data_IF_207370271649
#
_entry.id   IF_207370271649
#
_cell.length_a   1.000
_cell.length_b   1.000
_cell.length_c   1.000
_cell.angle_alpha   90.00
_cell.angle_beta   90.00
_cell.angle_gamma   90.00
#
_symmetry.space_group_name_H-M   'P 1'
#
loop_
_entity.id
_entity.type
_entity.pdbx_description
1 polymer ?
#
# COMPACT_ATOMS: atom_id res chain seq x y z
N UNK A 1 -32.08 -28.16 82.27
CA UNK A 1 -31.91 -27.29 81.84
C UNK A 1 -31.10 -26.86 80.34
N UNK A 2 -31.40 -25.92 79.30
CA UNK A 2 -32.55 -25.93 78.89
C UNK A 2 -32.01 -26.84 77.41
N UNK A 3 -32.38 -27.84 76.55
CA UNK A 3 -33.62 -28.84 76.87
C UNK A 3 -33.67 -29.33 75.21
N UNK A 4 -33.74 -30.62 75.46
CA UNK A 4 -33.81 -31.74 74.55
C UNK A 4 -33.93 -32.02 72.58
N UNK A 5 -33.06 -32.84 72.40
CA UNK A 5 -32.49 -34.00 72.34
C UNK A 5 -34.08 -35.23 71.86
N UNK A 6 -33.94 -36.04 71.09
CA UNK A 6 -34.85 -37.56 70.46
C UNK A 6 -35.05 -37.23 69.01
N UNK A 7 -34.72 -38.06 68.24
CA UNK A 7 -34.51 -39.26 68.07
C UNK A 7 -35.88 -40.50 68.11
N UNK A 8 -36.42 -40.86 67.28
CA UNK A 8 -37.14 -41.99 66.79
C UNK A 8 -37.37 -42.43 65.72
N UNK A 9 -37.79 -43.88 65.22
CA UNK A 9 -37.04 -44.73 64.26
C UNK A 9 -38.45 -45.10 63.10
N UNK A 10 -37.85 -45.35 62.17
CA UNK A 10 -37.90 -47.01 61.51
C UNK A 10 -39.11 -47.46 61.16
N UNK A 11 -39.12 -48.35 59.94
CA UNK A 11 -39.70 -49.76 59.28
C UNK A 11 -41.12 -49.47 59.18
N UNK A 12 -42.00 -50.04 58.23
CA UNK A 12 -41.33 -50.99 57.14
C UNK A 12 -43.10 -51.35 56.01
N UNK A 13 -42.73 -51.29 54.34
CA UNK A 13 -44.07 -52.04 53.95
C UNK A 13 -44.88 -50.93 53.11
N UNK A 14 -45.42 -51.01 52.12
CA UNK A 14 -44.84 -51.43 50.74
C UNK A 14 -46.00 -51.70 50.13
N UNK A 15 -46.31 -50.76 49.10
CA UNK A 15 -46.76 -51.01 47.74
C UNK A 15 -47.32 -50.39 46.59
N UNK A 16 -46.48 -50.20 45.37
CA UNK A 16 -46.79 -49.83 44.51
C UNK A 16 -47.62 -48.74 43.58
N UNK A 17 -47.37 -48.01 43.20
CA UNK A 17 -48.12 -47.91 41.64
C UNK A 17 -46.89 -46.91 40.58
N UNK A 18 -46.80 -47.51 39.49
CA UNK A 18 -46.44 -46.74 38.14
C UNK A 18 -45.56 -46.13 38.35
N UNK A 19 -44.65 -46.57 36.99
CA UNK A 19 -43.20 -46.06 36.01
C UNK A 19 -44.22 -44.84 35.11
N UNK A 20 -43.57 -43.47 34.88
CA UNK A 20 -43.85 -42.88 33.68
C UNK A 20 -42.50 -42.65 33.67
N UNK A 21 -42.44 -42.36 32.26
CA UNK A 21 -41.28 -42.48 31.24
C UNK A 21 -40.90 -40.94 31.40
N UNK A 22 -40.01 -40.13 31.43
CA UNK A 22 -39.62 -38.85 31.23
C UNK A 22 -38.52 -38.65 30.47
N UNK A 23 -39.34 -38.72 28.81
CA UNK A 23 -38.37 -38.28 27.58
C UNK A 23 -37.80 -36.66 28.21
N UNK A 24 -36.57 -36.95 28.56
CA UNK A 24 -35.97 -35.43 28.83
C UNK A 24 -35.54 -35.27 26.92
N UNK A 25 -35.96 -34.61 26.76
CA UNK A 25 -35.62 -34.12 25.01
C UNK A 25 -34.69 -32.79 25.31
N UNK A 26 -33.54 -33.39 25.06
CA UNK A 26 -32.08 -32.56 24.77
C UNK A 26 -32.58 -31.76 23.49
N UNK A 27 -32.53 -30.40 23.78
CA UNK A 27 -32.56 -29.61 22.85
C UNK A 27 -31.31 -29.36 22.50
N UNK A 28 -30.74 -29.65 21.60
CA UNK A 28 -29.66 -29.24 20.80
C UNK A 28 -29.81 -27.83 20.43
N UNK A 29 -29.48 -26.76 21.11
CA UNK A 29 -29.49 -25.08 20.97
C UNK A 29 -28.20 -25.27 18.98
N UNK A 30 -29.01 -25.55 18.16
CA UNK A 30 -28.06 -24.99 16.91
C UNK A 30 -27.39 -23.95 16.89
N UNK A 31 -26.01 -23.89 17.23
CA UNK A 31 -25.54 -22.24 17.02
C UNK A 31 -25.62 -22.00 15.19
N UNK A 32 -26.72 -20.91 14.91
CA UNK A 32 -27.10 -20.23 13.71
C UNK A 32 -25.92 -19.71 13.83
N UNK A 33 -24.68 -20.11 12.50
CA UNK A 33 -24.42 -18.81 11.88
C UNK A 33 -24.96 -18.07 11.24
N UNK A 34 -25.24 -16.54 11.98
CA UNK A 34 -25.98 -15.62 11.58
C UNK A 34 -25.23 -15.13 10.30
N UNK A 35 -26.10 -15.03 9.14
CA UNK A 35 -26.00 -14.63 8.03
C UNK A 35 -25.75 -13.05 7.80
N UNK A 36 -24.76 -12.80 7.42
CA UNK A 36 -24.20 -11.46 7.23
C UNK A 36 -25.54 -10.30 6.74
N UNK A 37 -25.74 -9.57 7.40
CA UNK A 37 -26.86 -8.92 7.02
C UNK A 37 -26.36 -8.02 5.28
N UNK A 38 -27.38 -7.49 4.81
CA UNK A 38 -27.05 -6.47 3.30
C UNK A 38 -26.37 -5.30 3.68
N UNK A 39 -26.53 -4.65 5.15
CA UNK A 39 -25.27 -3.31 5.22
C UNK A 39 -24.23 -4.04 5.81
N UNK A 40 -24.27 -5.11 6.18
CA UNK A 40 -22.69 -5.56 6.71
C UNK A 40 -21.88 -6.00 5.23
N UNK A 41 -22.65 -6.87 4.53
CA UNK A 41 -21.68 -6.65 3.61
C UNK A 41 -21.63 -5.26 2.64
N UNK A 42 -22.54 -4.60 2.72
CA UNK A 42 -21.90 -3.09 1.75
C UNK A 42 -20.63 -2.40 2.80
N UNK A 43 -20.99 -2.50 3.91
CA UNK A 43 -19.42 -1.88 4.97
C UNK A 43 -18.77 -2.86 4.65
N UNK A 44 -18.31 -4.17 4.48
CA UNK A 44 -17.43 -4.79 4.38
C UNK A 44 -16.96 -4.71 3.09
N UNK A 45 -17.65 -4.29 1.92
CA UNK A 45 -17.54 -3.89 0.74
C UNK A 45 -16.34 -2.29 0.43
N UNK A 46 -17.11 -1.52 0.95
CA UNK A 46 -16.40 -0.34 0.99
C UNK A 46 -15.50 -0.43 2.14
N UNK A 47 -15.09 -1.04 3.29
CA UNK A 47 -13.92 -1.37 3.62
C UNK A 47 -12.51 -1.97 2.65
N UNK A 48 -12.90 -2.82 2.12
CA UNK A 48 -12.37 -3.77 0.81
C UNK A 48 -12.14 -2.90 -0.15
N UNK A 49 -13.51 -1.76 -0.63
CA UNK A 49 -12.68 -0.79 -1.74
C UNK A 49 -11.87 -0.07 -1.35
N UNK A 50 -11.92 0.28 0.15
CA UNK A 50 -10.92 0.98 0.03
C UNK A 50 -9.21 0.60 0.67
N UNK A 51 -9.42 -0.27 0.76
CA UNK A 51 -7.75 -1.49 1.15
C UNK A 51 -7.62 -1.68 -0.36
N UNK A 52 -8.42 -1.91 -1.27
CA UNK A 52 -7.62 -1.98 -3.00
C UNK A 52 -7.32 -0.65 -3.67
N UNK A 53 -7.04 0.55 -3.04
CA UNK A 53 -7.59 1.94 -3.59
C UNK A 53 -7.98 2.17 -4.44
N UNK A 54 -9.20 1.80 -5.07
CA UNK A 54 -10.18 2.05 -5.77
C UNK A 54 -10.57 3.52 -6.22
N UNK A 55 -11.06 3.87 -4.47
CA UNK A 55 -10.76 5.44 -4.70
C UNK A 55 -9.72 6.16 -5.20
N UNK A 56 -8.63 5.98 -5.16
CA UNK A 56 -7.13 6.80 -5.04
C UNK A 56 -7.40 6.63 -7.20
N UNK A 57 -8.20 4.87 -7.95
CA UNK A 57 -7.39 4.89 -9.32
C UNK A 57 -8.77 5.77 -9.74
N UNK A 58 -10.30 5.44 -9.28
CA UNK A 58 -11.00 5.77 -9.83
C UNK A 58 -12.68 7.17 -9.85
N UNK A 59 -11.19 7.76 -9.01
CA UNK A 59 -11.82 9.01 -8.56
C UNK A 59 -10.91 10.68 -8.92
N UNK A 60 -11.06 11.21 -9.95
CA UNK A 60 -10.56 12.06 -9.61
C UNK A 60 -10.32 13.39 -8.38
N UNK A 61 -9.45 14.14 -8.31
CA UNK A 61 -9.29 15.13 -7.09
C UNK A 61 -10.18 15.88 -7.65
N UNK A 62 -10.86 15.92 -6.48
CA UNK A 62 -12.28 17.13 -6.32
C UNK A 62 -13.74 16.85 -7.32
N UNK A 63 -13.82 15.01 -7.70
CA UNK A 63 -14.72 14.30 -8.91
C UNK A 63 -15.19 14.13 -7.60
N UNK A 64 -16.44 13.17 -8.73
CA UNK A 64 -17.70 12.56 -7.84
C UNK A 64 -16.86 11.30 -8.03
N UNK A 65 -17.17 10.66 -6.31
CA UNK A 65 -16.67 9.07 -5.76
C UNK A 65 -16.70 7.85 -7.00
N UNK A 66 -16.05 7.62 -7.55
CA UNK A 66 -16.09 5.92 -8.62
C UNK A 66 -16.41 7.12 -10.00
N UNK A 67 -16.86 8.27 -10.37
CA UNK A 67 -17.09 8.51 -11.56
C UNK A 67 -15.94 8.42 -12.77
N UNK A 68 -14.72 8.02 -12.43
CA UNK A 68 -13.39 7.96 -13.26
C UNK A 68 -12.90 8.77 -13.90
N UNK A 69 -12.15 8.10 -15.14
CA UNK A 69 -11.01 9.66 -16.31
C UNK A 69 -10.15 10.15 -15.40
N UNK A 70 -9.66 9.50 -14.33
CA UNK A 70 -8.41 9.60 -13.86
C UNK A 70 -7.14 9.62 -15.03
N UNK A 71 -5.97 10.53 -15.37
CA UNK A 71 -4.98 9.68 -16.10
C UNK A 71 -3.97 8.84 -15.83
N UNK A 72 -3.40 8.26 -16.17
CA UNK A 72 -1.99 7.20 -15.50
C UNK A 72 -1.36 7.16 -16.61
N UNK A 73 -0.44 8.35 -16.77
CA UNK A 73 0.64 8.10 -17.75
C UNK A 73 1.63 7.09 -17.43
N UNK A 74 1.88 6.65 -18.92
CA UNK A 74 3.02 4.99 -18.61
C UNK A 74 4.03 5.38 -19.83
N UNK A 75 5.44 4.78 -19.72
CA UNK A 75 5.95 5.13 -20.96
C UNK A 75 5.37 4.35 -22.66
N UNK A 76 4.17 4.00 -22.34
CA UNK A 76 3.60 3.23 -23.25
C UNK A 76 2.40 4.21 -24.28
N UNK A 77 2.28 4.94 -23.42
CA UNK A 77 1.20 6.42 -23.32
C UNK A 77 0.26 6.60 -22.44
N UNK A 78 -0.99 7.08 -21.78
CA UNK A 78 -1.86 7.58 -20.94
C UNK A 78 -2.97 6.24 -20.87
N UNK A 79 -3.38 5.80 -19.76
CA UNK A 79 -4.36 5.44 -19.79
C UNK A 79 -5.42 6.24 -18.90
N UNK A 80 -6.86 5.28 -18.94
CA UNK A 80 -7.47 6.81 -18.23
C UNK A 80 -8.55 5.67 -17.63
N UNK A 81 -9.09 5.86 -16.13
CA UNK A 81 -9.52 5.06 -15.50
C UNK A 81 -11.08 5.11 -15.70
N UNK A 82 -11.84 4.19 -15.92
CA UNK A 82 -13.37 3.68 -16.01
C UNK A 82 -14.00 4.29 -14.94
N UNK A 83 -14.82 4.83 -15.21
CA UNK A 83 -16.61 5.19 -14.10
C UNK A 83 -16.80 3.61 -13.57
N UNK A 84 -16.86 3.27 -11.95
CA UNK A 84 -16.91 2.20 -11.80
C UNK A 84 -18.45 2.46 -10.58
N UNK A 85 -19.11 3.75 -10.88
CA UNK A 85 -20.23 3.71 -10.24
C UNK A 85 -21.36 2.89 -10.58
N UNK A 86 -22.55 3.32 -10.26
CA UNK A 86 -24.31 2.13 -10.37
C UNK A 86 -24.81 2.62 -11.29
N UNK A 87 -23.70 3.52 -12.16
CA UNK A 87 -24.38 3.64 -13.64
C UNK A 87 -24.68 2.77 -14.82
N UNK A 88 -25.61 2.58 -15.20
CA UNK A 88 -26.33 2.30 -16.10
C UNK A 88 -25.51 2.10 -17.57
N UNK A 89 -25.18 2.88 -17.81
CA UNK A 89 -24.83 3.39 -19.15
C UNK A 89 -23.60 3.82 -19.49
N UNK A 90 -22.97 4.14 -18.19
CA UNK A 90 -21.41 4.86 -18.46
C UNK A 90 -20.75 3.89 -17.11
N UNK A 91 -21.14 3.76 -16.25
CA UNK A 91 -20.56 3.12 -15.23
C UNK A 91 -21.02 0.91 -15.71
N UNK A 92 -20.89 0.72 -14.03
CA UNK A 92 -21.20 -0.66 -13.93
C UNK A 92 -22.52 -0.96 -13.27
N UNK A 93 -23.50 -0.62 -13.60
CA UNK A 93 -24.59 -0.96 -13.65
C UNK A 93 -25.52 -1.82 -14.06
N UNK A 94 -24.64 -2.27 -15.21
CA UNK A 94 -25.56 -3.15 -15.65
C UNK A 94 -24.79 -4.68 -15.67
N UNK A 95 -23.57 -4.92 -14.87
CA UNK A 95 -23.08 -6.18 -14.57
C UNK A 95 -23.89 -6.54 -13.49
N UNK A 96 -23.22 -8.25 -13.59
CA UNK A 96 -23.70 -8.93 -12.63
C UNK A 96 -22.10 -9.31 -11.49
N UNK A 97 -22.26 -9.46 -10.05
CA UNK A 97 -21.53 -10.30 -9.29
C UNK A 97 -20.60 -10.72 -9.94
N UNK A 98 -21.06 -12.01 -10.80
CA UNK A 98 -20.47 -13.02 -11.41
C UNK A 98 -19.48 -12.35 -12.50
N UNK A 99 -19.91 -11.59 -13.48
CA UNK A 99 -18.65 -10.82 -14.26
C UNK A 99 -18.04 -9.97 -13.69
N UNK A 100 -18.39 -9.05 -12.28
CA UNK A 100 -17.33 -8.36 -11.65
C UNK A 100 -16.34 -8.94 -10.98
N UNK A 101 -16.60 -10.54 -10.29
CA UNK A 101 -15.59 -11.09 -9.68
C UNK A 101 -14.81 -11.65 -11.20
N UNK A 102 -15.32 -11.92 -12.18
CA UNK A 102 -14.72 -12.75 -13.46
C UNK A 102 -13.80 -11.91 -14.07
N UNK A 103 -14.19 -10.27 -14.10
CA UNK A 103 -13.46 -9.56 -14.47
C UNK A 103 -11.82 -9.00 -12.94
N UNK A 104 -12.06 -9.03 -11.95
CA UNK A 104 -11.02 -8.83 -10.74
C UNK A 104 -9.69 -10.09 -10.82
N UNK A 105 -10.44 -11.54 -10.94
CA UNK A 105 -9.56 -12.03 -11.26
C UNK A 105 -9.08 -13.45 -12.71
N UNK A 106 -9.38 -12.49 -13.86
CA UNK A 106 -9.33 -12.81 -15.15
C UNK A 106 -8.70 -11.67 -15.96
N UNK A 107 -9.06 -10.83 -15.19
CA UNK A 107 -8.74 -8.99 -16.13
C UNK A 107 -9.55 -9.06 -17.32
N UNK A 108 -10.51 -9.58 -17.76
CA UNK A 108 -11.34 -9.53 -18.48
C UNK A 108 -13.07 -9.03 -18.41
N UNK A 109 -12.89 -7.61 -19.22
CA UNK A 109 -14.19 -6.74 -19.41
C UNK A 109 -15.59 -7.56 -19.59
N UNK A 110 -16.70 -7.09 -18.89
CA UNK A 110 -17.72 -8.00 -19.72
C UNK A 110 -18.42 -8.19 -20.95
N UNK A 111 -17.46 -7.21 -21.59
CA UNK A 111 -17.71 -7.49 -23.51
C UNK A 111 -16.25 -8.33 -23.88
N UNK A 112 -15.32 -9.19 -23.08
CA UNK A 112 -14.68 -10.15 -23.20
C UNK A 112 -13.62 -9.53 -23.54
N UNK A 113 -13.24 -8.06 -23.53
CA UNK A 113 -11.82 -7.76 -23.83
C UNK A 113 -11.14 -7.94 -22.77
N UNK A 114 -9.69 -7.68 -23.15
CA UNK A 114 -8.87 -7.45 -21.87
C UNK A 114 -8.33 -6.40 -21.35
N UNK A 115 -7.82 -6.20 -20.37
CA UNK A 115 -7.46 -5.10 -18.99
C UNK A 115 -6.41 -5.06 -19.59
N UNK A 116 -6.05 -3.64 -19.82
CA UNK A 116 -4.75 -3.28 -19.50
C UNK A 116 -4.48 -3.81 -18.18
N UNK A 117 -3.06 -3.67 -17.63
CA UNK A 117 -2.15 -4.36 -16.23
C UNK A 117 -2.31 -3.26 -15.39
N UNK A 118 -2.50 -2.08 -15.28
CA UNK A 118 -2.88 -0.57 -14.69
C UNK A 118 -4.04 -1.19 -14.11
N UNK A 119 -4.85 -1.66 -14.19
CA UNK A 119 -5.82 -2.54 -13.51
C UNK A 119 -5.46 -3.75 -12.60
N UNK A 120 -5.06 -3.86 -11.74
CA UNK A 120 -4.32 -4.58 -11.02
C UNK A 120 -4.66 -5.95 -10.88
N UNK A 121 -5.46 -6.74 -12.15
CA UNK A 121 -6.05 -8.11 -11.97
C UNK A 121 -5.24 -9.33 -11.90
N UNK A 122 -3.64 -8.92 -11.79
CA UNK A 122 -2.57 -9.99 -11.36
C UNK A 122 -2.44 -10.50 -10.25
N UNK A 123 -3.17 -9.24 -9.31
CA UNK A 123 -3.04 -8.95 -7.47
C UNK A 123 -5.03 -9.75 -7.39
N UNK A 124 -5.54 -8.75 -7.91
CA UNK A 124 -6.84 -9.14 -7.72
C UNK A 124 -7.63 -10.40 -7.90
N UNK A 125 -6.70 -11.29 -8.59
CA UNK A 125 -7.60 -12.80 -8.67
C UNK A 125 -6.98 -13.74 -7.40
N UNK A 126 -6.78 -12.72 -6.23
CA UNK A 126 -6.42 -13.43 -5.26
C UNK A 126 -7.48 -13.61 -3.96
N UNK A 127 -8.46 -12.20 -4.21
CA UNK A 127 -9.41 -12.01 -3.54
C UNK A 127 -10.45 -13.30 -3.35
N UNK A 128 -10.86 -13.39 -2.40
CA UNK A 128 -12.03 -14.39 -2.29
C UNK A 128 -13.10 -13.77 -2.94
N UNK A 129 -14.54 -14.88 -3.21
CA UNK A 129 -15.59 -14.40 -4.01
C UNK A 129 -16.41 -13.80 -3.44
N UNK A 130 -16.27 -14.35 -1.74
CA UNK A 130 -17.47 -13.22 -1.04
C UNK A 130 -16.86 -11.45 -0.64
N UNK A 131 -15.40 -11.51 -0.56
CA UNK A 131 -14.94 -10.04 -0.73
C UNK A 131 -15.10 -9.46 -2.11
N UNK A 132 -15.11 -10.13 -3.23
CA UNK A 132 -15.41 -9.64 -4.39
C UNK A 132 -17.03 -9.32 -4.80
N UNK A 133 -17.88 -9.84 -4.05
CA UNK A 133 -19.62 -9.70 -4.20
C UNK A 133 -19.68 -8.63 -3.18
N UNK A 134 -18.87 -8.43 -1.94
CA UNK A 134 -18.94 -7.40 -1.33
C UNK A 134 -18.24 -6.35 -1.42
N UNK A 135 -17.48 -6.23 -2.64
CA UNK A 135 -17.36 -4.78 -3.32
C UNK A 135 -17.96 -4.27 -4.35
N UNK A 136 -18.46 -5.25 -4.90
CA UNK A 136 -19.29 -5.22 -6.16
C UNK A 136 -20.88 -4.60 -5.40
N UNK A 137 -20.86 -5.04 -4.31
CA UNK A 137 -22.44 -4.40 -3.09
C UNK A 137 -22.42 -3.29 -2.79
N UNK A 138 -21.40 -2.73 -2.41
CA UNK A 138 -20.43 -1.50 -2.05
C UNK A 138 -20.98 -0.83 -3.33
N UNK A 139 -19.74 -0.91 -4.61
CA UNK A 139 -20.06 0.12 -5.75
C UNK A 139 -21.62 0.01 -6.43
N UNK A 140 -22.46 -0.94 -6.24
CA UNK A 140 -23.67 -0.47 -6.47
C UNK A 140 -24.69 0.28 -5.80
N UNK A 141 -24.01 0.56 -4.26
CA UNK A 141 -24.53 1.22 -3.56
C UNK A 141 -24.38 2.65 -3.51
N UNK A 142 -23.06 3.02 -4.38
CA UNK A 142 -23.21 4.36 -4.10
C UNK A 142 -23.88 5.19 -5.33
N UNK A 143 -24.18 6.37 -5.07
CA UNK A 143 -24.75 6.98 -6.40
C UNK A 143 -24.27 7.17 -7.88
N UNK A 144 -25.03 7.07 -8.84
CA UNK A 144 -24.92 6.75 -10.41
C UNK A 144 -23.83 7.92 -10.56
N UNK A 145 -22.84 7.70 -11.31
CA UNK A 145 -22.79 8.66 -11.78
C UNK A 145 -22.28 8.56 -13.47
N UNK A 146 -23.37 9.32 -14.51
CA UNK A 146 -23.62 9.22 -15.35
C UNK A 146 -22.29 10.02 -16.33
N UNK A 147 -21.24 9.10 -16.48
CA UNK A 147 -20.08 10.17 -17.22
C UNK A 147 -19.48 8.72 -18.39
N UNK A 148 -19.07 9.36 -19.51
CA UNK A 148 -18.67 8.25 -20.49
C UNK A 148 -17.10 8.26 -19.64
N UNK A 149 -16.78 7.09 -20.37
CA UNK A 149 -15.31 6.74 -20.46
C UNK A 149 -14.44 7.54 -21.39
N UNK A 150 -13.29 7.90 -21.01
CA UNK A 150 -12.19 8.24 -21.78
C UNK A 150 -11.56 7.19 -22.70
N UNK A 151 -11.24 6.65 -24.39
CA UNK A 151 -10.45 6.10 -24.45
C UNK A 151 -8.77 6.33 -23.84
N UNK A 152 -8.53 5.21 -23.90
CA UNK A 152 -6.76 5.37 -23.85
C UNK A 152 -5.99 5.85 -25.42
N UNK A 153 -5.04 6.71 -24.46
CA UNK A 153 -3.87 7.49 -25.75
C UNK A 153 -2.50 6.47 -25.57
N UNK A 154 -2.80 5.39 -26.15
CA UNK A 154 -1.54 4.24 -26.07
C UNK A 154 -1.16 4.26 -27.11
N UNK A 155 0.50 4.12 -27.56
CA UNK A 155 1.00 4.78 -28.76
C UNK A 155 1.01 2.86 -29.26
N UNK A 156 1.56 3.30 -30.53
CA UNK A 156 1.60 1.94 -31.56
C UNK A 156 2.98 1.56 -30.82
N UNK A 157 3.01 -0.09 -30.67
CA UNK A 157 1.70 -1.28 -30.78
C UNK A 157 1.15 -1.39 -29.77
N UNK A 158 1.31 -0.78 -28.30
CA UNK A 158 0.76 -0.99 -26.74
C UNK A 158 -0.77 -0.72 -27.24
N UNK A 159 -1.14 0.19 -28.15
CA UNK A 159 -2.68 -0.05 -28.22
C UNK A 159 -3.04 -0.96 -28.95
N UNK A 160 -2.96 -1.99 -29.14
CA UNK A 160 -3.49 -3.31 -29.52
C UNK A 160 -3.24 -4.41 -28.35
N UNK A 161 -4.67 -4.55 -28.42
CA UNK A 161 -5.21 -5.47 -26.75
C UNK A 161 -5.19 -6.86 -27.12
N UNK A 162 -4.35 -6.98 -28.38
CA UNK A 162 -4.44 -8.67 -28.76
C UNK A 162 -2.69 -8.88 -28.13
N UNK A 163 -1.95 -8.04 -28.01
CA UNK A 163 -0.66 -8.31 -27.00
C UNK A 163 -0.89 -8.71 -25.78
N UNK A 164 -1.72 -8.18 -25.11
CA UNK A 164 -2.29 -8.51 -23.37
C UNK A 164 -2.56 -10.20 -23.53
N UNK A 165 -2.44 -10.93 -24.44
CA UNK A 165 -2.84 -12.46 -24.48
C UNK A 165 -1.01 -12.90 -23.74
N UNK A 166 0.19 -12.62 -25.01
CA UNK A 166 0.90 -12.83 -24.27
C UNK A 166 1.86 -12.07 -23.18
N UNK A 167 1.30 -10.88 -22.76
CA UNK A 167 1.78 -10.43 -21.46
C UNK A 167 1.20 -11.16 -19.98
N UNK A 168 0.02 -11.32 -20.51
CA UNK A 168 -0.71 -12.23 -19.41
C UNK A 168 -0.11 -13.70 -19.21
N UNK A 169 0.24 -14.46 -20.16
CA UNK A 169 0.93 -15.46 -20.48
C UNK A 169 2.15 -15.56 -19.35
N UNK A 170 3.20 -14.33 -19.22
CA UNK A 170 3.88 -14.18 -18.37
C UNK A 170 4.16 -13.36 -17.32
N UNK A 171 3.30 -12.96 -16.81
CA UNK A 171 3.16 -11.89 -15.68
C UNK A 171 1.72 -12.29 -14.85
N UNK A 172 0.90 -12.76 -15.10
CA UNK A 172 -0.48 -13.57 -14.25
C UNK A 172 -0.66 -15.11 -14.53
N UNK A 173 -1.19 -15.48 -12.75
CA UNK A 173 -1.37 -16.23 -12.57
C UNK A 173 -2.46 -16.36 -11.64
N UNK A 174 -3.69 -17.20 -12.23
CA UNK A 174 -4.85 -17.10 -11.70
C UNK A 174 -5.41 -17.95 -10.80
N UNK A 175 -5.89 -17.03 -9.75
CA UNK A 175 -6.48 -18.12 -8.02
C UNK A 175 -6.40 -17.27 -6.83
N UNK A 176 -7.15 -17.56 -6.15
CA UNK A 176 -7.70 -17.13 -4.64
C UNK A 176 -6.42 -17.31 -3.92
N UNK A 177 -6.06 -16.50 -2.98
CA UNK A 177 -5.11 -16.84 -1.79
C UNK A 177 -5.17 -17.74 -1.20
N UNK A 178 -4.33 -18.79 -1.01
CA UNK A 178 -4.51 -20.02 -0.39
C UNK A 178 -3.70 -20.15 1.28
N UNK A 179 -4.43 -19.91 2.51
CA UNK A 179 -3.27 -19.99 3.57
C UNK A 179 -2.33 -20.89 3.34
N UNK A 180 -0.96 -20.53 3.82
CA UNK A 180 -0.01 -21.12 4.38
C UNK A 180 -0.03 -21.82 5.61
N UNK A 181 -0.22 -23.32 5.52
CA UNK A 181 -0.58 -24.16 7.49
C UNK A 181 0.60 -24.12 7.67
N UNK A 182 1.70 -23.72 7.45
CA UNK A 182 3.10 -23.24 8.14
C UNK A 182 3.32 -21.83 9.28
N UNK A 183 2.25 -21.02 8.57
CA UNK A 183 2.38 -19.61 9.11
C UNK A 183 1.02 -19.22 10.32
N UNK A 184 1.35 -18.16 10.91
CA UNK A 184 0.01 -17.54 11.23
C UNK A 184 -1.14 -17.18 10.78
N UNK A 185 -2.33 -16.99 11.42
CA UNK A 185 -3.54 -16.39 11.04
C UNK A 185 -2.97 -15.00 10.37
N UNK A 186 -2.50 -14.06 11.34
CA UNK A 186 -1.99 -12.78 11.26
C UNK A 186 -1.20 -12.93 10.61
N UNK A 187 -0.46 -13.95 10.03
CA UNK A 187 0.49 -13.56 8.67
C UNK A 187 -0.15 -13.81 7.27
N UNK A 188 -1.10 -14.73 7.30
CA UNK A 188 -1.68 -15.02 6.14
C UNK A 188 -2.43 -13.68 6.17
N UNK A 189 -3.23 -12.74 6.97
CA UNK A 189 -3.80 -12.09 6.89
C UNK A 189 -3.15 -10.96 5.81
N UNK A 190 -2.15 -10.68 6.48
CA UNK A 190 -1.35 -9.88 5.62
C UNK A 190 -0.77 -10.48 4.85
N UNK A 191 -0.38 -11.38 3.98
CA UNK A 191 -0.13 -11.93 2.78
C UNK A 191 -0.92 -11.74 1.55
N UNK A 192 -2.61 -12.24 2.16
CA UNK A 192 -3.75 -11.86 1.27
C UNK A 192 -4.23 -10.42 1.19
N UNK A 193 -4.05 -9.25 2.13
CA UNK A 193 -3.92 -8.07 1.82
C UNK A 193 -2.57 -7.28 1.12
N UNK A 194 -1.33 -8.09 1.48
CA UNK A 194 0.15 -7.13 0.49
C UNK A 194 -0.61 -7.89 -0.90
N UNK A 195 -0.73 -9.01 -1.03
CA UNK A 195 -0.50 -9.96 -2.24
C UNK A 195 -1.78 -9.76 -3.20
N UNK A 196 -2.85 -9.64 -2.61
CA UNK A 196 -4.58 -8.86 -3.43
C UNK A 196 -4.70 -7.53 -3.43
N UNK A 197 -5.36 -6.68 -2.38
CA UNK A 197 -5.93 -5.79 -2.54
C UNK A 197 -4.80 -4.49 -2.44
N UNK A 198 -4.49 -4.71 -1.56
CA UNK A 198 -2.91 -3.86 -1.26
C UNK A 198 -1.70 -3.79 -2.18
N UNK A 199 -1.89 -4.76 -3.21
CA UNK A 199 -0.99 -4.96 -4.73
C UNK A 199 0.29 -4.61 -4.55
N UNK A 200 1.06 -4.70 -3.26
CA UNK A 200 2.27 -4.01 -3.11
C UNK A 200 3.03 -3.89 -3.79
N UNK A 201 3.57 -5.15 -4.59
CA UNK A 201 4.34 -5.64 -5.41
C UNK A 201 4.07 -4.81 -6.72
N UNK A 202 2.99 -4.02 -7.06
CA UNK A 202 3.45 -3.18 -8.39
C UNK A 202 4.54 -2.00 -8.18
N UNK A 203 4.16 -1.84 -7.14
CA UNK A 203 5.46 -0.17 -7.04
C UNK A 203 6.88 -0.87 -6.62
N UNK A 204 6.82 -1.79 -5.17
CA UNK A 204 7.79 -2.34 -4.55
C UNK A 204 8.84 -3.46 -5.70
N UNK A 205 8.47 -3.60 -6.71
CA UNK A 205 9.05 -4.35 -7.20
C UNK A 205 9.36 -3.87 -8.83
N UNK A 206 10.50 -3.88 -9.24
CA UNK A 206 11.49 -3.65 -10.33
C UNK A 206 10.11 -3.98 -11.57
N UNK A 207 9.76 -2.73 -12.56
CA UNK A 207 9.20 -3.55 -13.52
C UNK A 207 10.00 -3.23 -15.01
N UNK A 208 9.62 -4.18 -15.38
CA UNK A 208 10.72 -4.10 -16.59
C UNK A 208 10.27 -3.75 -18.77
N UNK A 209 11.09 -3.70 -19.01
CA UNK A 209 10.52 -3.29 -20.86
C UNK A 209 9.30 -3.07 -20.79
N UNK A 210 8.68 -4.76 -20.75
CA UNK A 210 7.55 -5.23 -20.99
C UNK A 210 6.39 -4.28 -20.24
N UNK A 211 6.61 -3.52 -18.97
CA UNK A 211 5.54 -3.21 -18.22
C UNK A 211 5.11 -4.39 -17.06
N UNK A 212 5.79 -4.91 -17.33
CA UNK A 212 5.43 -6.48 -15.96
C UNK A 212 6.47 -6.42 -15.32
N UNK A 213 6.10 -6.99 -13.70
CA UNK A 213 6.43 -6.93 -12.84
C UNK A 213 7.39 -7.93 -12.76
N UNK A 214 9.17 -7.95 -12.24
CA UNK A 214 10.04 -9.17 -12.35
C UNK A 214 10.25 -9.71 -11.41
N UNK A 215 9.52 -11.06 -11.66
CA UNK A 215 9.26 -12.41 -10.36
C UNK A 215 10.51 -12.12 -9.68
N UNK A 216 11.77 -12.51 -10.56
CA UNK A 216 12.87 -12.93 -9.40
C UNK A 216 13.40 -11.29 -8.37
N UNK A 217 12.77 -10.45 -9.00
CA UNK A 217 13.08 -9.43 -8.18
C UNK A 217 11.47 -8.69 -7.02
N UNK A 218 11.02 -9.54 -6.67
CA UNK A 218 9.92 -9.66 -5.95
C UNK A 218 10.20 -8.49 -4.64
N UNK A 219 9.70 -7.44 -4.29
CA UNK A 219 9.34 -6.70 -3.25
C UNK A 219 10.97 -6.00 -3.25
N UNK A 220 11.85 -6.10 -4.44
CA UNK A 220 13.39 -5.51 -3.95
C UNK A 220 13.03 -3.73 -4.34
N UNK A 221 11.80 -3.26 -4.45
CA UNK A 221 11.73 -1.59 -5.11
C UNK A 221 11.91 -1.30 -6.08
N UNK A 222 11.72 -0.22 -6.86
CA UNK A 222 11.83 0.32 -7.86
C UNK A 222 11.33 1.70 -8.11
N UNK A 223 11.81 1.83 -9.19
CA UNK A 223 11.67 3.44 -10.16
C UNK A 223 10.20 2.89 -10.08
N UNK A 224 9.15 4.17 -10.06
CA UNK A 224 7.74 4.24 -10.65
C UNK A 224 7.27 4.91 -11.63
N UNK A 225 8.17 4.24 -12.95
CA UNK A 225 7.56 5.04 -14.13
C UNK A 225 7.02 5.71 -14.52
N UNK A 226 7.17 7.11 -15.14
CA UNK A 226 6.44 8.34 -15.18
C UNK A 226 6.41 9.44 -13.41
N UNK A 227 5.79 8.70 -12.69
CA UNK A 227 5.70 9.83 -11.57
C UNK A 227 7.31 9.70 -10.91
N UNK A 228 8.06 9.47 -11.46
CA UNK A 228 9.77 9.63 -10.73
C UNK A 228 9.86 9.39 -9.53
N UNK A 229 9.04 8.40 -9.02
CA UNK A 229 9.47 8.35 -7.46
C UNK A 229 10.04 6.85 -7.85
N UNK A 230 11.01 6.67 -6.54
CA UNK A 230 10.98 5.38 -6.03
C UNK A 230 10.77 4.69 -4.80
N UNK A 231 9.95 3.50 -5.14
CA UNK A 231 9.34 2.56 -4.32
C UNK A 231 10.72 1.80 -3.11
N UNK A 232 10.90 1.94 -1.97
CA UNK A 232 11.89 1.64 -1.60
C UNK A 232 11.79 -0.13 -1.29
N UNK A 233 12.53 -1.31 -1.30
CA UNK A 233 12.27 -2.71 -0.78
C UNK A 233 11.60 -2.82 0.49
N UNK A 234 10.80 -3.28 0.01
CA UNK A 234 9.92 -4.52 1.35
C UNK A 234 10.75 -5.19 2.06
N UNK A 235 11.79 -6.20 1.05
CA UNK A 235 12.59 -7.39 1.97
C UNK A 235 13.29 -6.93 3.60
N UNK A 236 13.40 -7.75 4.48
CA UNK A 236 14.54 -7.26 5.06
C UNK A 236 15.66 -7.57 4.82
N UNK A 237 15.77 -6.20 3.79
CA UNK A 237 17.35 -6.39 3.81
C UNK A 237 17.99 -4.29 4.15
N UNK A 238 18.73 -4.20 4.81
CA UNK A 238 19.19 -3.08 5.43
C UNK A 238 19.41 -1.75 5.01
N UNK A 239 19.45 -2.03 3.69
CA UNK A 239 19.82 -0.95 2.83
C UNK A 239 18.72 0.06 2.51
N UNK A 240 17.49 -0.63 2.07
CA UNK A 240 16.58 0.47 1.61
C UNK A 240 15.42 -0.39 2.19
N UNK A 241 15.35 -2.17 2.83
CA UNK A 241 14.27 -2.46 3.50
C UNK A 241 13.80 -2.38 4.85
N UNK A 242 13.03 -3.26 5.25
CA UNK A 242 12.67 -3.58 6.64
C UNK A 242 13.23 -4.04 7.58
N UNK A 243 14.45 -4.53 7.58
CA UNK A 243 15.66 -5.14 8.39
C UNK A 243 15.52 -4.68 9.58
N UNK A 244 15.67 -3.52 9.81
CA UNK A 244 16.24 -2.85 11.37
C UNK A 244 14.66 -2.08 11.90
N UNK A 245 13.60 -2.35 10.72
CA UNK A 245 12.27 -1.73 11.56
C UNK A 245 11.61 -2.17 12.38
N UNK A 246 11.02 -2.03 13.42
CA UNK A 246 10.04 -2.69 13.91
C UNK A 246 8.28 -2.37 13.73
N UNK A 247 7.94 -3.68 14.16
CA UNK A 247 6.49 -3.86 13.28
C UNK A 247 5.33 -2.29 13.75
N UNK A 248 5.46 -1.85 15.15
CA UNK A 248 5.26 -0.77 15.06
C UNK A 248 5.72 0.70 14.33
N UNK A 249 6.76 1.11 13.81
CA UNK A 249 7.26 1.47 12.89
C UNK A 249 6.34 1.32 11.24
N UNK A 250 6.21 -0.01 11.37
CA UNK A 250 5.43 -0.16 10.07
C UNK A 250 4.20 0.13 9.77
N UNK A 251 3.38 -0.02 10.69
CA UNK A 251 2.45 0.23 11.24
C UNK A 251 2.12 1.59 11.45
N UNK A 252 2.57 2.77 12.14
CA UNK A 252 2.73 3.65 12.30
C UNK A 252 2.50 4.32 10.85
N UNK A 253 3.72 4.07 9.86
CA UNK A 253 3.58 4.69 8.66
C UNK A 253 2.64 3.92 7.65
N UNK A 254 2.48 2.90 7.95
CA UNK A 254 1.22 2.76 7.22
C UNK A 254 -0.32 3.30 7.19
N UNK A 255 -0.60 3.81 8.59
CA UNK A 255 -1.98 3.91 9.27
C UNK A 255 -2.07 5.34 9.39
N UNK A 256 -0.75 6.24 9.97
CA UNK A 256 -0.44 7.79 9.99
C UNK A 256 -0.41 8.55 9.04
N UNK A 257 0.84 7.77 8.02
CA UNK A 257 1.65 8.57 7.19
C UNK A 257 3.30 9.15 7.74
N UNK A 258 3.60 8.89 8.84
CA UNK A 258 4.82 8.99 9.85
C UNK A 258 5.26 8.16 10.44
N UNK A 259 6.28 7.86 10.73
CA UNK A 259 6.83 6.84 12.19
C UNK A 259 8.04 7.67 12.31
N UNK A 260 8.70 6.68 13.14
CA UNK A 260 9.92 7.58 13.90
C UNK A 260 11.13 7.40 12.92
N UNK A 261 10.68 6.61 11.85
CA UNK A 261 11.93 5.99 10.98
C UNK A 261 11.37 6.91 9.62
N UNK A 262 10.66 7.66 9.38
CA UNK A 262 10.21 8.92 8.38
C UNK A 262 9.07 9.38 8.49
N UNK A 263 8.44 9.90 6.86
CA UNK A 263 6.98 10.12 6.23
C UNK A 263 6.83 9.22 5.23
N UNK A 264 5.81 9.42 4.65
CA UNK A 264 5.57 9.12 3.19
C UNK A 264 5.06 9.87 2.34
N UNK A 265 5.49 10.19 1.47
CA UNK A 265 5.29 11.45 0.56
C UNK A 265 5.21 10.70 -0.84
N UNK A 266 4.49 11.52 -1.83
CA UNK A 266 4.51 11.33 -2.80
C UNK A 266 3.24 10.38 -3.42
N UNK A 267 3.48 9.14 -4.29
CA UNK A 267 1.83 7.99 -4.73
C UNK A 267 1.65 7.25 -3.07
N UNK A 268 2.89 6.98 -2.31
CA UNK A 268 2.65 6.21 -1.10
C UNK A 268 2.05 7.26 -0.02
N UNK A 269 1.60 8.67 -0.19
CA UNK A 269 0.77 9.40 0.51
C UNK A 269 -0.49 9.21 -0.15
N UNK A 270 -0.83 8.93 -1.05
CA UNK A 270 -2.05 8.63 -1.89
C UNK A 270 -2.38 7.43 -1.49
N UNK A 271 -2.33 6.81 -1.39
CA UNK A 271 -2.40 5.13 -0.73
C UNK A 271 -2.23 5.17 0.63
N UNK A 272 -1.81 5.71 1.50
CA UNK A 272 -1.98 5.94 3.24
C UNK A 272 -3.01 7.04 3.12
N UNK A 273 -3.39 8.09 2.37
CA UNK A 273 -4.56 8.86 2.35
C UNK A 273 -6.16 8.44 2.25
N UNK A 274 -5.93 7.32 0.82
CA UNK A 274 -7.49 6.91 0.34
C UNK A 274 -7.80 5.63 0.71
N UNK A 275 -6.39 4.84 1.69
CA UNK A 275 -6.64 3.60 1.70
C UNK A 275 -6.24 2.95 3.02
N UNK A 276 -5.01 3.26 3.59
CA UNK A 276 -4.43 2.21 4.53
C UNK A 276 -4.69 2.98 6.22
N UNK A 277 -5.08 4.25 6.01
CA UNK A 277 -5.48 5.20 7.32
C UNK A 277 -7.20 4.77 8.03
N UNK A 278 -7.83 4.04 6.69
CA UNK A 278 -9.08 3.46 6.75
C UNK A 278 -9.31 1.66 7.70
N UNK A 279 -8.19 1.25 7.46
CA UNK A 279 -7.94 -0.04 7.55
C UNK A 279 -8.01 -0.17 9.45
N UNK A 280 -8.32 -1.80 9.92
CA UNK A 280 -8.18 -1.63 11.16
C UNK A 280 -6.82 -1.82 11.62
N UNK A 281 -6.52 -1.75 13.03
CA UNK A 281 -4.75 -1.78 13.42
C UNK A 281 -4.52 -3.34 13.27
N UNK A 282 -5.66 -3.99 13.52
CA UNK A 282 -5.48 -5.39 13.15
C UNK A 282 -4.69 -6.08 11.20
N UNK A 283 -5.34 -5.00 10.77
CA UNK A 283 -5.48 -5.75 9.47
C UNK A 283 -3.94 -4.96 9.06
N UNK A 284 -3.65 -3.83 9.58
CA UNK A 284 -1.97 -2.96 9.39
C UNK A 284 -1.14 -3.56 9.86
N UNK A 285 -1.55 -4.19 10.89
CA UNK A 285 -0.90 -4.77 11.69
C UNK A 285 -0.47 -6.38 11.27
N UNK A 286 -1.15 -7.01 10.65
CA UNK A 286 -1.00 -8.23 9.59
C UNK A 286 -0.10 -7.86 8.26
N UNK A 287 -0.04 -6.76 8.17
CA UNK A 287 0.31 -6.59 6.72
C UNK A 287 1.89 -5.86 7.10
N UNK A 288 2.00 -5.82 8.33
CA UNK A 288 3.27 -5.58 9.30
C UNK A 288 3.83 -6.95 9.53
N UNK A 289 3.48 -7.59 9.60
CA UNK A 289 4.01 -8.72 10.08
C UNK A 289 4.40 -9.75 8.39
N UNK A 290 3.41 -9.63 8.17
CA UNK A 290 3.81 -10.54 6.52
C UNK A 290 4.99 -9.70 6.14
N UNK A 291 5.32 -8.28 5.91
CA UNK A 291 6.59 -7.38 5.47
C UNK A 291 7.58 -7.74 6.19
N UNK A 292 7.40 -7.82 7.54
CA UNK A 292 8.75 -7.89 7.85
C UNK A 292 9.30 -9.36 7.72
N UNK A 293 8.14 -10.59 7.41
CA UNK A 293 8.57 -12.19 7.27
C UNK A 293 9.38 -11.95 5.69
N UNK A 294 9.67 -10.92 5.02
CA UNK A 294 9.69 -11.06 3.75
C UNK A 294 11.40 -11.16 3.95
N UNK A 295 11.86 -12.10 2.91
CA UNK A 295 13.75 -12.58 3.31
C UNK A 295 14.31 -11.69 3.02
N UNK A 296 15.16 -11.58 3.45
CA UNK A 296 16.02 -10.38 2.74
C UNK A 296 16.15 -11.41 1.38
N UNK A 297 16.44 -10.10 0.20
CA UNK A 297 17.00 -11.31 -0.89
C UNK A 297 18.54 -10.31 -1.46
N UNK A 298 19.33 -11.40 -1.68
CA UNK A 298 20.92 -10.72 -1.71
C UNK A 298 20.64 -10.31 -3.44
N UNK A 299 20.85 -9.14 -3.33
CA UNK A 299 21.74 -8.24 -4.31
C UNK A 299 21.75 -6.73 -3.34
N UNK A 300 23.27 -7.25 -2.53
CA UNK A 300 23.51 -6.33 -1.91
C UNK A 300 25.07 -6.48 -2.84
N UNK A 301 25.04 -5.21 -3.97
CA UNK A 301 26.33 -4.63 -4.34
C UNK A 301 26.70 -4.23 -2.92
N UNK A 302 27.29 -4.64 -2.15
CA UNK A 302 28.45 -4.14 -1.62
C UNK A 302 28.76 -3.56 -2.10
N UNK A 303 28.54 -1.86 -1.46
CA UNK A 303 28.78 -0.98 -2.05
C UNK A 303 29.97 -0.67 -2.49
N UNK A 304 30.61 -0.94 -3.84
CA UNK A 304 31.92 -0.63 -4.06
C UNK A 304 32.45 0.98 -3.17
N UNK A 305 33.44 0.65 -3.52
CA UNK A 305 34.37 2.08 -2.23
C UNK A 305 33.88 3.10 -3.56
N UNK A 306 33.68 3.68 -3.17
CA UNK A 306 33.37 5.16 -3.91
C UNK A 306 34.03 5.39 -5.18
N UNK A 307 34.29 5.37 -6.48
CA UNK A 307 35.19 5.68 -7.31
C UNK A 307 36.04 6.59 -6.95
N UNK A 308 37.36 7.51 -7.57
CA UNK A 308 38.03 8.50 -6.96
C UNK A 308 37.56 9.58 -7.75
N UNK A 309 36.31 9.75 -8.55
CA UNK A 309 35.55 10.99 -9.32
C UNK A 309 34.44 11.13 -8.38
N UNK A 310 33.59 10.04 -8.04
CA UNK A 310 32.74 10.27 -6.90
C UNK A 310 33.10 10.96 -5.59
N UNK A 311 34.52 10.41 -5.21
CA UNK A 311 34.96 11.22 -3.88
C UNK A 311 35.13 12.62 -3.89
N UNK A 312 35.85 13.27 -5.28
CA UNK A 312 35.99 14.32 -5.75
C UNK A 312 35.23 15.16 -5.63
N UNK A 313 33.95 14.67 -6.26
CA UNK A 313 33.50 15.51 -6.25
C UNK A 313 32.11 15.57 -4.87
N UNK A 314 32.34 14.83 -4.26
CA UNK A 314 31.98 14.72 -2.87
C UNK A 314 32.33 16.15 -2.13
N UNK A 315 33.57 15.88 -2.26
CA UNK A 315 34.57 16.85 -1.23
C UNK A 315 34.35 18.27 -1.89
N UNK A 316 33.71 18.34 -3.44
CA UNK A 316 33.76 20.11 -4.51
C UNK A 316 32.31 19.93 -3.25
N UNK A 317 31.52 19.53 -3.38
CA UNK A 317 29.87 20.06 -2.83
C UNK A 317 29.71 20.14 -1.86
N UNK A 318 30.36 19.63 -1.03
CA UNK A 318 30.11 19.06 0.54
C UNK A 318 30.07 20.51 1.49
N UNK A 319 31.32 21.37 0.87
CA UNK A 319 31.38 22.65 1.55
C UNK A 319 29.74 23.62 1.08
N UNK A 320 29.42 23.61 0.11
CA UNK A 320 28.42 24.43 -0.01
C UNK A 320 26.94 23.57 0.38
N UNK A 321 26.91 22.39 0.49
CA UNK A 321 25.70 21.84 0.77
C UNK A 321 25.68 22.00 2.04
N UNK A 322 26.60 21.91 2.82
CA UNK A 322 26.70 22.53 4.46
C UNK A 322 25.92 23.31 4.69
N UNK A 323 26.45 24.71 3.81
CA UNK A 323 25.96 26.07 3.62
C UNK A 323 25.17 26.05 3.52
N UNK A 324 24.46 25.65 2.68
CA UNK A 324 23.11 25.58 2.30
C UNK A 324 21.59 24.94 3.29
N UNK A 325 22.43 23.96 3.81
CA UNK A 325 21.81 23.08 4.76
C UNK A 325 21.66 23.81 6.04
N UNK A 326 22.58 24.17 6.71
CA UNK A 326 22.84 24.90 7.86
C UNK A 326 21.52 26.59 7.59
N UNK A 327 21.91 26.73 6.37
CA UNK A 327 20.93 27.99 6.16
C UNK A 327 19.78 27.83 5.65
N UNK A 328 19.14 26.97 5.23
CA UNK A 328 17.71 26.90 5.23
C UNK A 328 16.85 25.16 5.18
N UNK A 329 17.82 24.42 5.73
CA UNK A 329 17.10 23.12 6.33
C UNK A 329 17.08 22.83 7.90
N UNK A 330 18.37 23.32 8.50
CA UNK A 330 18.55 23.04 9.63
C UNK A 330 17.25 23.54 10.77
N UNK A 331 16.67 24.41 10.49
CA UNK A 331 15.71 25.01 11.35
C UNK A 331 14.65 24.02 11.57
N UNK A 332 14.15 22.71 10.57
CA UNK A 332 13.47 21.94 11.03
C UNK A 332 14.24 20.17 10.86
N UNK A 333 15.22 20.23 10.61
CA UNK A 333 15.70 18.86 10.51
C UNK A 333 17.17 18.86 11.37
N UNK A 334 16.98 19.73 12.08
CA UNK A 334 18.06 19.92 13.43
C UNK A 334 19.55 19.85 12.74
N UNK A 335 20.65 20.77 13.70
CA UNK A 335 21.91 20.90 12.86
C UNK A 335 22.62 19.34 12.82
N UNK A 336 22.06 18.29 13.05
CA UNK A 336 22.86 17.50 13.08
C UNK A 336 21.95 16.23 11.91
N UNK A 337 20.45 16.56 11.73
CA UNK A 337 20.04 16.00 10.87
C UNK A 337 18.62 15.07 11.80
N UNK A 338 18.84 15.29 12.62
CA UNK A 338 17.72 14.29 13.67
C UNK A 338 16.59 14.59 13.96
N UNK A 339 15.97 15.47 13.05
CA UNK A 339 14.78 16.09 12.78
C UNK A 339 13.95 16.27 14.14
N UNK A 340 12.68 16.17 14.18
CA UNK A 340 11.76 16.88 15.30
C UNK A 340 10.48 15.68 15.23
N UNK A 341 10.63 15.10 15.69
CA UNK A 341 9.87 13.54 15.54
C UNK A 341 8.08 14.01 15.81
N UNK A 342 6.83 13.92 15.27
CA UNK A 342 6.70 13.30 14.04
C UNK A 342 7.05 14.07 12.83
N UNK A 343 6.58 15.32 13.28
CA UNK A 343 6.83 16.65 12.07
C UNK A 343 8.08 16.69 11.44
N UNK A 344 9.37 16.36 11.59
CA UNK A 344 10.02 16.79 11.03
C UNK A 344 11.21 15.22 11.27
N UNK A 345 10.77 14.61 9.75
CA UNK A 345 11.45 13.32 9.88
C UNK A 345 13.15 13.26 10.49
N UNK A 346 13.79 11.95 10.83
CA UNK A 346 15.33 12.45 11.04
C UNK A 346 15.94 12.08 9.56
N UNK A 347 16.85 12.53 9.11
CA UNK A 347 17.90 12.69 8.11
C UNK A 347 19.05 11.91 8.04
N UNK A 348 19.26 12.10 9.54
CA UNK A 348 20.69 11.17 9.68
C UNK A 348 19.90 9.77 10.03
N UNK A 349 20.79 8.92 9.80
CA UNK A 349 20.38 7.52 10.22
C UNK A 349 18.94 6.72 9.32
N UNK A 350 18.68 8.11 8.09
CA UNK A 350 17.70 7.56 7.10
C UNK A 350 17.87 6.63 5.99
N UNK A 351 17.31 5.32 6.08
CA UNK A 351 17.17 4.40 4.70
C UNK A 351 16.83 5.09 3.52
N UNK A 352 16.03 5.70 3.63
CA UNK A 352 14.83 6.67 2.77
C UNK A 352 15.97 7.78 2.07
N UNK A 353 16.81 8.22 2.96
CA UNK A 353 18.19 8.98 2.07
C UNK A 353 19.72 8.51 1.72
N UNK A 354 19.71 7.35 2.94
CA UNK A 354 20.84 6.45 2.25
C UNK A 354 20.78 5.29 0.65
N UNK A 355 19.63 5.19 0.58
CA UNK A 355 19.36 4.15 -0.99
C UNK A 355 20.40 4.72 -1.84
N UNK A 356 20.43 3.70 -2.64
CA UNK A 356 21.33 3.90 -3.90
C UNK A 356 20.43 4.64 -4.92
N UNK A 357 19.34 4.87 -4.97
CA UNK A 357 18.58 5.90 -6.20
C UNK A 357 18.82 7.17 -4.74
N UNK A 358 19.04 8.43 -5.50
CA UNK A 358 18.42 9.41 -5.10
C UNK A 358 17.59 10.32 -5.35
N UNK A 359 16.16 9.60 -6.42
CA UNK A 359 15.15 10.08 -6.53
C UNK A 359 14.71 11.16 -5.51
N UNK A 360 14.35 10.11 -4.82
CA UNK A 360 13.13 10.53 -3.69
C UNK A 360 14.05 12.03 -3.18
N UNK A 361 15.32 12.31 -2.18
CA UNK A 361 15.35 13.20 -1.75
C UNK A 361 15.77 13.91 -2.62
N UNK A 362 16.09 13.98 -4.13
CA UNK A 362 15.98 15.60 -4.75
C UNK A 362 14.70 15.57 -4.91
N UNK A 363 13.85 14.82 -5.37
CA UNK A 363 12.33 15.42 -5.18
C UNK A 363 11.75 16.26 -4.18
N UNK A 364 12.71 15.73 -3.16
CA UNK A 364 11.34 16.27 -1.82
C UNK A 364 12.29 17.62 -1.30
N UNK A 365 13.40 17.66 -1.89
CA UNK A 365 14.25 19.38 -1.81
C UNK A 365 13.57 19.63 -2.77
N UNK A 366 13.18 19.62 -4.19
CA UNK A 366 12.86 20.60 -5.05
C UNK A 366 11.63 20.60 -5.14
N UNK A 367 10.64 19.41 -4.56
CA UNK A 367 9.28 19.97 -4.67
C UNK A 367 8.37 20.20 -3.23
N UNK A 368 9.21 19.79 -2.08
CA UNK A 368 8.90 19.88 -1.19
C UNK A 368 7.71 18.99 -0.90
N UNK A 369 6.75 19.25 0.00
CA UNK A 369 5.15 18.52 0.16
C UNK A 369 4.91 18.07 1.49
N UNK A 370 3.53 17.14 1.69
CA UNK A 370 3.06 17.06 2.97
C UNK A 370 3.65 15.40 2.94
N UNK A 371 3.28 15.02 4.19
CA UNK A 371 2.83 13.58 4.46
C UNK A 371 1.36 13.83 4.67
N UNK A 372 0.64 12.84 4.60
CA UNK A 372 -1.04 12.69 4.64
C UNK A 372 -1.42 13.20 5.40
N UNK A 373 -2.37 14.11 5.46
CA UNK A 373 -3.61 14.06 6.80
C UNK A 373 -4.62 12.80 6.69
N UNK A 374 -4.15 12.79 7.96
CA UNK A 374 -5.02 11.39 8.59
C UNK A 374 -5.48 11.61 9.71
N UNK A 375 -6.50 10.70 10.24
CA UNK A 375 -7.09 10.49 11.67
C UNK A 375 -6.25 10.78 12.43
N UNK A 376 -4.74 9.81 12.46
CA UNK A 376 -3.66 9.72 13.69
C UNK A 376 -2.41 10.96 12.88
N UNK A 377 -2.68 11.69 12.14
CA UNK A 377 -1.88 12.69 11.89
C UNK A 377 -2.43 14.05 10.40
N UNK A 378 -3.93 14.33 11.57
CA UNK A 378 -4.71 15.44 11.15
C UNK A 378 -4.05 16.87 10.74
N UNK A 379 -3.10 17.10 10.79
CA UNK A 379 -1.96 18.30 10.89
C UNK A 379 -0.65 18.14 10.19
N UNK A 380 -0.13 17.27 9.56
CA UNK A 380 0.86 17.15 8.90
C UNK A 380 1.71 18.42 8.73
N UNK A 381 2.69 18.52 8.59
CA UNK A 381 3.96 19.81 8.76
C UNK A 381 4.25 19.59 7.58
N UNK A 382 4.66 20.26 6.45
CA UNK A 382 5.30 20.72 5.47
C UNK A 382 7.00 20.69 5.32
N UNK A 383 7.53 20.44 4.26
CA UNK A 383 8.71 20.78 3.60
C UNK A 383 8.14 21.37 2.52
N UNK A 384 9.33 23.11 2.83
CA UNK A 384 9.09 24.27 1.31
C UNK A 384 9.74 23.14 0.54
N UNK A 385 8.92 23.67 -0.59
CA UNK A 385 10.20 23.61 -1.83
C UNK A 385 11.13 24.25 -2.13
N UNK A 386 12.31 23.74 -3.02
CA UNK A 386 13.23 24.88 -3.27
C UNK A 386 14.11 24.68 -4.93
N UNK A 387 12.58 24.18 -5.70
CA UNK A 387 13.15 24.29 -7.03
C UNK A 387 13.36 26.04 -7.69
N UNK A 388 12.53 26.81 -7.04
CA UNK A 388 12.59 28.12 -7.48
C UNK A 388 13.78 28.97 -7.13
N UNK A 389 14.50 28.35 -5.72
CA UNK A 389 15.49 29.20 -5.01
C UNK A 389 16.72 28.45 -4.74
N UNK A 390 16.94 27.31 -5.52
CA UNK A 390 17.78 27.02 -5.31
C UNK A 390 18.91 25.94 -6.92
N UNK A 391 19.76 26.43 -7.29
CA UNK A 391 19.82 26.11 -8.73
C UNK A 391 20.67 24.79 -8.64
N UNK A 392 20.67 23.81 -10.14
CA UNK A 392 20.77 22.06 -9.72
C UNK A 392 22.28 21.80 -9.37
N UNK A 393 23.09 22.78 -9.17
CA UNK A 393 24.51 22.55 -8.12
C UNK A 393 24.24 22.69 -6.76
N UNK A 394 23.25 23.77 -6.87
CA UNK A 394 22.92 24.24 -5.09
C UNK A 394 22.14 22.72 -3.99
N UNK A 395 20.98 22.45 -5.10
CA UNK A 395 20.56 20.65 -4.64
C UNK A 395 21.05 19.97 -5.18
N UNK A 396 21.64 19.68 -6.10
CA UNK A 396 22.92 18.97 -6.03
C UNK A 396 23.65 18.38 -4.63
N UNK A 397 24.47 19.79 -4.41
CA UNK A 397 25.45 19.98 -3.57
C UNK A 397 24.51 19.61 -1.80
N UNK A 398 23.43 20.31 -1.57
CA UNK A 398 22.73 19.95 -0.08
C UNK A 398 22.19 18.16 -0.16
N UNK A 399 21.45 17.40 -1.23
CA UNK A 399 21.52 16.54 -0.98
C UNK A 399 22.43 15.94 -0.83
N UNK A 400 23.63 16.06 -1.39
CA UNK A 400 25.04 14.99 -1.70
C UNK A 400 25.36 15.06 0.00
N UNK A 401 25.39 16.53 0.45
CA UNK A 401 25.67 16.60 2.39
C UNK A 401 24.88 15.74 2.71
N UNK A 402 23.45 15.59 2.98
CA UNK A 402 22.29 14.80 3.55
C UNK A 402 22.76 13.67 3.60
N UNK A 403 22.89 12.90 2.06
CA UNK A 403 23.29 11.76 2.01
C UNK A 403 24.41 10.76 2.11
N UNK A 404 25.35 11.99 2.98
CA UNK A 404 26.85 11.49 3.49
C UNK A 404 27.32 12.27 4.66
N UNK A 405 26.44 12.98 5.52
CA UNK A 405 26.86 14.05 6.61
C UNK A 405 26.61 13.03 8.09
N UNK A 406 26.50 13.22 9.19
CA UNK A 406 26.63 12.23 10.00
C UNK A 406 26.13 10.67 10.30
N UNK A 407 27.35 10.24 9.76
CA UNK A 407 27.30 8.83 9.18
C UNK A 407 26.54 8.05 7.96
N UNK A 408 25.86 8.95 7.32
CA UNK A 408 24.90 8.34 6.02
C UNK A 408 25.94 8.19 5.10
N UNK A 409 25.86 6.57 4.35
CA UNK A 409 26.03 6.37 3.65
C UNK A 409 25.67 6.05 1.97
N UNK A 410 25.17 7.48 1.74
CA UNK A 410 24.41 7.35 0.44
C UNK A 410 25.84 7.58 -0.35
N UNK A 411 24.83 7.96 -1.93
CA UNK A 411 26.53 8.01 -3.02
C UNK A 411 25.79 9.49 -2.84
N UNK A 412 26.86 10.24 -3.41
CA UNK A 412 26.93 11.97 -4.22
C UNK A 412 25.81 11.76 -5.36
N UNK A 413 25.20 13.22 -5.41
CA UNK A 413 24.34 13.59 -6.47
C UNK A 413 24.70 14.52 -7.32
N UNK A 414 24.61 14.46 -8.70
CA UNK A 414 25.18 14.91 -9.52
C UNK A 414 23.90 15.99 -10.52
N UNK A 415 24.64 17.17 -10.31
CA UNK A 415 23.71 18.04 -11.18
C UNK A 415 22.99 17.99 -12.66
N UNK A 416 23.12 17.08 -13.14
CA UNK A 416 22.94 15.94 -14.07
C UNK A 416 21.23 15.52 -13.56
N UNK A 417 21.32 14.66 -12.48
CA UNK A 417 20.45 14.23 -12.05
C UNK A 417 18.81 14.98 -11.78
N UNK A 418 19.65 16.10 -10.82
CA UNK A 418 19.00 17.16 -10.48
C UNK A 418 18.09 17.98 -11.55
N UNK A 419 18.64 17.85 -12.58
CA UNK A 419 18.24 18.86 -13.69
C UNK A 419 17.38 18.04 -14.64
N UNK A 420 17.06 16.63 -14.94
CA UNK A 420 16.26 15.22 -14.88
C UNK A 420 14.81 15.56 -14.14
N UNK A 421 14.94 15.73 -12.55
CA UNK A 421 14.33 15.50 -11.50
C UNK A 421 13.66 16.83 -12.00
N UNK A 422 14.28 18.03 -11.90
CA UNK A 422 13.64 19.13 -11.90
C UNK A 422 12.53 19.54 -13.52
N UNK A 423 12.61 19.11 -14.15
CA UNK A 423 12.21 19.04 -15.80
C UNK A 423 10.91 17.75 -15.64
N UNK A 424 11.61 16.81 -14.41
CA UNK A 424 9.81 15.52 -14.03
C UNK A 424 8.57 16.45 -13.82
N UNK A 425 7.51 16.09 -14.56
CA UNK A 425 6.18 16.13 -13.85
C UNK A 425 5.89 16.40 -12.26
N UNK A 426 5.20 17.02 -11.87
CA UNK A 426 4.50 16.86 -10.22
C UNK A 426 3.16 16.28 -10.65
N UNK A 427 2.98 15.60 -10.16
CA UNK A 427 1.41 14.65 -10.38
C UNK A 427 1.16 14.92 -8.94
#
# INVERSE_FOLDING_TARGET
>A
MPSFRKLTPVTALATLLLRAATLVGVSTAQAGTLADSHADVIARGEYLARAGDCIACHTLPAGKLFGGGRPMETPFGTLYSPNISSDKDTGIGKWSAREFYRMMHTGKSRDGSLLYPAMPFASYTKITRADSDAIYAYLQSVPPIHQPNRPHELRFPFNQRQLLRGWRSLYMHEGEYQPDPTQSVEWNRGAYLVEGLGHCTMCHTAINALGGNSPSKQFEGGLIPMQNWYAPSLTSNKEAGLGDWSIDDIVDLLHSGVSRRGAVYGPMAEVVYDSFQYLSEDDVRAVAVYLKALPARSGEAQQSPPSVAVTEEQNRLTPLGKKIYDAQCSICHAAQGQGKLPNFPPLADNQSIQMSSSVNPIRMVLNGGYAPGTSKNPMPYGMPPFAQTLSDEEVAAVVTYIRTAWGNHGTPVTVKEVNELRSAPIF
#
